data_IF_067714974780
#
_entry.id   IF_067714974780
#
_cell.length_a   1.000
_cell.length_b   1.000
_cell.length_c   1.000
_cell.angle_alpha   90.00
_cell.angle_beta   90.00
_cell.angle_gamma   90.00
#
_symmetry.space_group_name_H-M   'P 1'
#
loop_
_entity.id
_entity.type
_entity.pdbx_description
1 polymer ?
#
# COMPACT_ATOMS: atom_id res chain seq x y z
N UNK A 1 14.32 27.46 19.27
CA UNK A 1 13.09 27.77 18.99
C UNK A 1 12.43 26.68 19.35
N UNK A 2 12.17 25.61 20.20
CA UNK A 2 11.83 24.19 20.13
C UNK A 2 10.08 23.67 19.99
N UNK A 3 9.81 23.82 18.96
CA UNK A 3 8.34 23.50 18.87
C UNK A 3 8.41 22.12 19.96
N UNK A 4 7.57 22.56 20.59
CA UNK A 4 7.18 21.28 21.67
C UNK A 4 5.75 20.83 21.17
N UNK A 5 5.92 19.34 20.28
CA UNK A 5 4.33 18.77 19.62
C UNK A 5 4.15 18.04 21.07
N UNK A 6 2.89 19.26 20.99
CA UNK A 6 1.64 18.43 21.81
C UNK A 6 1.22 17.03 21.36
N UNK A 7 1.84 15.94 22.05
CA UNK A 7 1.13 15.02 22.06
C UNK A 7 -0.26 14.90 22.75
N UNK A 8 -0.88 14.51 22.14
CA UNK A 8 -2.72 13.80 22.38
C UNK A 8 -2.21 12.95 23.48
N UNK A 9 -2.81 13.39 24.87
CA UNK A 9 -3.13 12.87 26.46
C UNK A 9 -3.77 11.07 26.09
N UNK A 10 -3.19 10.51 25.83
CA UNK A 10 -3.49 8.96 25.85
C UNK A 10 -4.98 8.55 26.59
N UNK A 11 -5.63 9.07 28.04
CA UNK A 11 -6.52 9.70 28.54
C UNK A 11 -7.86 9.85 27.57
N UNK A 12 -7.77 10.44 26.49
CA UNK A 12 -8.94 10.81 25.89
C UNK A 12 -9.18 9.86 24.55
N UNK A 13 -8.47 8.80 24.60
CA UNK A 13 -9.14 7.58 23.59
C UNK A 13 -10.44 7.10 24.04
N UNK A 14 -11.52 7.87 23.29
CA UNK A 14 -12.79 7.12 23.63
C UNK A 14 -12.38 5.59 23.01
N UNK A 15 -13.31 4.22 23.64
CA UNK A 15 -13.48 3.45 23.62
C UNK A 15 -13.40 2.84 22.06
N UNK A 16 -12.30 2.54 21.39
CA UNK A 16 -12.64 1.82 19.86
C UNK A 16 -13.42 0.97 19.86
N UNK A 17 -14.46 0.91 18.84
CA UNK A 17 -15.14 0.09 19.16
C UNK A 17 -14.61 -1.01 18.97
N UNK A 18 -15.71 -2.61 19.55
CA UNK A 18 -15.32 -3.96 19.44
C UNK A 18 -14.56 -4.06 18.09
N UNK A 19 -13.89 -4.77 17.82
CA UNK A 19 -12.83 -5.21 16.65
C UNK A 19 -13.51 -6.51 16.39
N UNK A 20 -14.60 -6.04 15.18
CA UNK A 20 -14.98 -6.94 14.11
C UNK A 20 -14.29 -7.34 12.90
N UNK A 21 -13.74 -8.14 12.99
CA UNK A 21 -13.23 -8.69 11.17
C UNK A 21 -13.76 -9.10 10.83
N UNK A 22 -15.21 -9.23 10.35
CA UNK A 22 -16.34 -9.23 9.03
C UNK A 22 -16.19 -7.61 8.75
N UNK A 23 -16.57 -6.64 9.37
CA UNK A 23 -16.79 -5.37 8.76
C UNK A 23 -15.75 -4.84 8.33
N UNK A 24 -14.09 -4.82 9.14
CA UNK A 24 -12.73 -4.52 8.80
C UNK A 24 -12.92 -5.15 6.99
N UNK A 25 -13.01 -6.24 6.84
CA UNK A 25 -12.66 -7.35 5.46
C UNK A 25 -14.13 -6.63 4.51
N UNK A 26 -15.54 -6.21 5.07
CA UNK A 26 -15.92 -5.76 4.21
C UNK A 26 -16.12 -4.01 3.92
N UNK A 27 -15.46 -3.51 4.55
CA UNK A 27 -14.95 -2.27 4.23
C UNK A 27 -14.20 -2.19 3.09
N UNK A 28 -12.54 -2.91 3.61
CA UNK A 28 -11.49 -3.03 3.00
C UNK A 28 -11.98 -3.66 1.66
N UNK A 29 -13.19 -4.63 0.97
CA UNK A 29 -13.56 -4.89 -0.34
C UNK A 29 -14.61 -3.76 -0.85
N UNK A 30 -14.62 -2.96 -0.26
CA UNK A 30 -15.74 -1.92 -0.89
C UNK A 30 -14.82 -0.96 -0.98
N UNK A 31 -13.87 -0.60 -0.52
CA UNK A 31 -12.75 0.19 -0.72
C UNK A 31 -11.84 0.06 -1.89
N UNK A 32 -11.67 -1.04 -2.16
CA UNK A 32 -11.16 -1.80 -3.16
C UNK A 32 -12.30 -2.09 -4.36
N UNK A 33 -13.14 -2.36 -4.20
CA UNK A 33 -14.00 -1.89 -5.15
C UNK A 33 -14.29 -1.14 -6.26
N UNK A 34 -14.10 0.42 -4.92
CA UNK A 34 -14.02 2.10 -5.58
C UNK A 34 -12.93 2.46 -5.96
N UNK A 35 -11.99 1.68 -5.85
CA UNK A 35 -10.57 2.33 -6.21
C UNK A 35 -10.34 1.68 -7.93
N UNK A 36 -10.63 0.25 -8.01
CA UNK A 36 -10.83 -0.28 -9.45
C UNK A 36 -11.52 0.34 -10.31
N UNK A 37 -13.33 1.12 -9.61
CA UNK A 37 -13.84 1.82 -10.64
C UNK A 37 -12.85 3.12 -11.12
N UNK A 38 -12.65 3.50 -10.26
CA UNK A 38 -11.73 4.65 -10.75
C UNK A 38 -10.60 4.82 -11.59
N UNK A 39 -9.57 3.18 -11.13
CA UNK A 39 -8.92 2.83 -12.10
C UNK A 39 -8.25 1.28 -13.08
N UNK A 40 -9.56 1.70 -13.76
CA UNK A 40 -9.80 -0.26 -14.24
C UNK A 40 -8.37 -0.57 -14.72
N UNK A 41 -7.67 0.17 -14.98
CA UNK A 41 -6.24 -0.38 -15.30
C UNK A 41 -5.03 -1.32 -14.54
N UNK A 42 -6.00 -0.82 -13.22
CA UNK A 42 -5.46 -2.00 -12.35
C UNK A 42 -6.19 -2.76 -11.85
N UNK A 43 -7.27 -3.59 -12.82
CA UNK A 43 -7.69 -4.64 -12.50
C UNK A 43 -6.97 -5.99 -12.59
N UNK A 44 -6.47 -6.23 -13.89
CA UNK A 44 -5.46 -7.48 -14.25
C UNK A 44 -4.44 -7.42 -12.83
N UNK A 45 -3.93 -6.49 -12.09
CA UNK A 45 -2.76 -6.96 -11.15
C UNK A 45 -3.79 -7.11 -9.73
N UNK A 46 -4.94 -7.03 -9.63
CA UNK A 46 -5.93 -7.13 -8.81
C UNK A 46 -6.30 -8.88 -8.75
N UNK A 47 -6.35 -9.01 -10.31
CA UNK A 47 -6.93 -10.41 -10.22
C UNK A 47 -5.22 -11.37 -9.94
N UNK A 48 -4.39 -11.01 -10.25
CA UNK A 48 -3.09 -11.42 -10.25
C UNK A 48 -2.71 -11.20 -8.21
N UNK A 49 -3.04 -10.66 -7.51
CA UNK A 49 -3.07 -10.63 -6.14
C UNK A 49 -4.08 -11.32 -5.51
N UNK A 50 -5.03 -11.55 -6.00
CA UNK A 50 -5.84 -12.52 -6.03
C UNK A 50 -5.92 -13.58 -5.94
N UNK A 51 -5.26 -14.33 -7.01
CA UNK A 51 -5.06 -15.38 -7.09
C UNK A 51 -3.79 -15.61 -6.53
N UNK A 52 -3.01 -15.15 -6.23
CA UNK A 52 -1.71 -15.29 -5.65
C UNK A 52 -2.10 -15.75 -3.91
N UNK A 53 -2.82 -14.83 -3.46
CA UNK A 53 -3.68 -15.08 -2.24
C UNK A 53 -4.24 -16.23 -1.61
N UNK A 54 -5.33 -16.22 -2.92
CA UNK A 54 -5.85 -18.07 -2.86
C UNK A 54 -4.67 -19.31 -2.80
N UNK A 55 -3.82 -19.11 -3.33
CA UNK A 55 -3.03 -20.21 -3.32
C UNK A 55 -2.04 -20.41 -1.80
N UNK A 56 -1.86 -19.84 -1.25
CA UNK A 56 -0.93 -19.25 -0.36
C UNK A 56 -1.62 -20.10 0.72
N UNK A 57 -2.91 -20.76 1.20
CA UNK A 57 -3.75 -21.45 1.82
C UNK A 57 -3.48 -21.15 3.33
N UNK A 58 -2.58 -20.18 3.83
CA UNK A 58 -2.90 -19.64 5.08
C UNK A 58 -2.77 -18.21 5.39
N UNK A 59 -3.33 -17.67 6.70
CA UNK A 59 -3.60 -16.25 6.68
C UNK A 59 -1.79 -15.88 7.00
N UNK A 60 -1.13 -16.41 7.45
CA UNK A 60 0.76 -15.96 7.41
C UNK A 60 1.08 -15.60 5.77
N UNK A 61 1.16 -17.13 4.88
CA UNK A 61 1.44 -17.13 4.25
C UNK A 61 0.80 -16.39 3.49
N UNK A 62 -0.38 -15.76 3.19
CA UNK A 62 -1.12 -14.87 2.50
C UNK A 62 0.02 -13.28 3.01
N UNK A 63 0.08 -13.04 3.85
CA UNK A 63 0.68 -11.76 4.99
C UNK A 63 2.25 -11.68 4.06
N UNK A 64 3.32 -13.40 4.16
CA UNK A 64 4.25 -12.99 3.45
C UNK A 64 4.43 -12.74 2.04
N UNK A 65 3.44 -13.20 1.28
CA UNK A 65 3.31 -13.15 -0.52
C UNK A 65 2.68 -11.53 -0.66
N UNK A 66 1.94 -10.98 0.34
CA UNK A 66 2.04 -9.50 0.20
C UNK A 66 3.06 -8.68 0.47
N UNK A 67 3.64 -9.14 1.63
CA UNK A 67 5.08 -8.21 2.17
C UNK A 67 6.22 -8.39 0.96
N UNK A 68 6.35 -9.62 -0.10
CA UNK A 68 7.68 -9.66 -1.11
C UNK A 68 6.46 -8.95 -2.42
N UNK A 69 5.39 -9.12 -2.68
CA UNK A 69 5.13 -8.22 -3.87
C UNK A 69 5.04 -6.77 -3.19
N UNK A 70 4.67 -6.13 -2.20
CA UNK A 70 5.10 -4.73 -2.01
C UNK A 70 7.14 -3.99 -1.89
N UNK A 71 7.40 -5.14 -1.65
CA UNK A 71 8.80 -5.15 -1.64
C UNK A 71 9.44 -5.19 -3.28
N UNK A 72 8.81 -6.16 -3.79
CA UNK A 72 9.02 -6.10 -5.42
C UNK A 72 8.38 -4.81 -6.12
N UNK A 73 8.03 -4.46 -5.51
CA UNK A 73 6.83 -2.87 -6.39
C UNK A 73 8.13 -1.99 -6.16
N UNK A 74 8.22 -1.80 -4.73
CA UNK A 74 8.98 -1.03 -4.01
C UNK A 74 10.26 -0.54 -5.03
N UNK A 75 11.13 -1.81 -5.44
CA UNK A 75 12.29 -1.86 -6.08
C UNK A 75 12.15 -1.75 -7.43
N UNK A 76 10.93 -2.07 -7.68
CA UNK A 76 10.76 -1.93 -9.26
C UNK A 76 10.65 0.19 -9.54
N UNK A 77 9.98 0.40 -8.58
CA UNK A 77 9.89 2.11 -8.66
C UNK A 77 10.67 2.41 -8.18
N UNK A 78 11.82 2.39 -7.51
CA UNK A 78 13.19 2.60 -6.90
C UNK A 78 14.14 2.82 -8.68
N UNK A 79 14.05 1.87 -8.87
CA UNK A 79 14.91 1.46 -10.89
C UNK A 79 14.37 2.82 -11.77
N UNK A 80 12.95 2.93 -11.62
CA UNK A 80 12.44 3.90 -12.41
C UNK A 80 12.82 5.07 -11.84
N UNK A 81 12.91 5.36 -10.57
CA UNK A 81 13.52 6.54 -10.08
C UNK A 81 14.47 6.77 -10.47
N UNK A 82 15.21 5.89 -9.90
CA UNK A 82 17.22 6.17 -10.83
C UNK A 82 17.49 6.32 -11.93
N UNK A 83 16.34 5.62 -13.11
CA UNK A 83 16.34 6.20 -14.54
C UNK A 83 16.38 7.19 -14.61
N UNK A 84 14.89 7.73 -14.14
CA UNK A 84 14.76 8.98 -14.60
C UNK A 84 15.49 10.19 -13.88
N UNK A 85 15.64 10.20 -13.02
CA UNK A 85 16.95 11.05 -12.33
C UNK A 85 18.16 10.94 -13.06
N UNK A 86 19.31 9.83 -13.45
CA UNK A 86 20.02 9.93 -14.72
C UNK A 86 19.53 10.64 -16.13
N UNK A 87 17.97 10.43 -16.46
CA UNK A 87 18.23 11.34 -17.51
C UNK A 87 17.55 12.81 -17.79
N UNK A 88 16.83 13.22 -16.26
CA UNK A 88 16.89 14.70 -15.83
C UNK A 88 18.14 15.42 -15.87
N UNK A 89 19.62 14.43 -15.25
CA UNK A 89 21.12 14.98 -14.73
C UNK A 89 21.20 15.09 -16.17
N UNK A 90 21.07 14.00 -17.58
CA UNK A 90 21.83 13.83 -18.81
C UNK A 90 21.00 15.00 -19.78
N UNK A 91 20.40 15.25 -19.07
CA UNK A 91 19.64 16.67 -20.03
C UNK A 91 19.95 17.86 -19.62
N UNK A 92 20.06 18.32 -18.07
CA UNK A 92 20.16 19.80 -17.56
C UNK A 92 21.90 19.88 -17.41
N UNK A 93 22.91 18.91 -17.76
CA UNK A 93 24.27 19.06 -18.44
C UNK A 93 24.55 19.23 -19.57
N UNK A 94 23.65 19.36 -20.55
CA UNK A 94 23.87 19.52 -21.99
C UNK A 94 23.13 21.60 -22.26
N UNK A 95 22.58 21.96 -21.27
CA UNK A 95 22.43 23.79 -21.68
C UNK A 95 23.30 24.13 -20.71
#
# INVERSE_FOLDING_TARGET
MAHRLSLPDPGRRKPKAPWDPQQYLAAAMRERAAFLERHPQYRSLQDEIDLMLDKAGSAENRMAVLALLMEGKLLELHGHLQRLQRLCRDHLGRA
#
